data_IF_832752673921
#
_entry.id   IF_832752673921
#
_cell.length_a   1.000
_cell.length_b   1.000
_cell.length_c   1.000
_cell.angle_alpha   90.00
_cell.angle_beta   90.00
_cell.angle_gamma   90.00
#
_symmetry.space_group_name_H-M   'P 1'
#
loop_
_entity.id
_entity.type
_entity.pdbx_description
1 polymer ?
#
# COMPACT_ATOMS: atom_id res chain seq x y z
N UNK A 1 -17.53 -18.36 -17.74
CA UNK A 1 -16.56 -17.52 -17.97
C UNK A 1 -17.23 -15.74 -18.59
N UNK A 2 -16.72 -14.92 -18.86
CA UNK A 2 -17.15 -13.34 -18.86
C UNK A 2 -16.32 -13.42 -20.04
N UNK A 3 -17.02 -12.68 -21.14
CA UNK A 3 -16.08 -12.08 -22.12
C UNK A 3 -16.97 -10.57 -22.17
N UNK A 4 -15.48 -9.27 -21.83
CA UNK A 4 -16.40 -8.18 -22.13
C UNK A 4 -15.92 -7.08 -23.16
N UNK A 5 -16.12 -6.03 -23.96
CA UNK A 5 -15.91 -5.08 -24.84
C UNK A 5 -16.58 -4.03 -24.78
N UNK A 6 -15.95 -3.17 -25.26
CA UNK A 6 -16.06 -1.76 -25.28
C UNK A 6 -16.63 -1.30 -26.79
N UNK A 7 -17.94 -1.10 -26.65
CA UNK A 7 -19.09 -0.48 -27.84
C UNK A 7 -19.21 1.04 -28.09
N UNK A 8 -19.27 1.56 -29.06
CA UNK A 8 -19.68 3.08 -29.31
C UNK A 8 -19.03 4.07 -28.69
N UNK A 9 -17.60 3.76 -28.42
CA UNK A 9 -16.97 5.02 -27.82
C UNK A 9 -17.00 5.94 -28.34
N UNK A 10 -16.72 6.95 -27.67
CA UNK A 10 -16.79 8.28 -28.23
C UNK A 10 -15.92 9.10 -27.40
N UNK A 11 -15.13 9.38 -28.31
CA UNK A 11 -13.55 10.16 -27.69
C UNK A 11 -13.16 11.50 -28.09
N UNK A 12 -12.59 12.32 -26.56
CA UNK A 12 -12.52 14.02 -27.19
C UNK A 12 -11.25 14.06 -27.15
N UNK A 13 -10.58 14.97 -27.54
CA UNK A 13 -9.24 15.23 -28.03
C UNK A 13 -9.20 15.78 -26.53
N UNK A 14 -7.61 15.36 -26.08
CA UNK A 14 -7.38 15.95 -24.56
C UNK A 14 -6.16 17.47 -24.90
N UNK A 15 -7.01 18.03 -23.76
CA UNK A 15 -5.61 19.59 -23.44
C UNK A 15 -4.45 19.13 -23.21
N UNK A 16 -3.57 20.36 -23.29
CA UNK A 16 -1.83 20.10 -23.41
C UNK A 16 -2.05 19.50 -21.35
N UNK A 17 -2.79 20.94 -20.62
CA UNK A 17 -2.76 20.13 -19.11
C UNK A 17 -2.91 18.88 -18.82
N UNK A 18 -3.93 18.24 -19.33
CA UNK A 18 -4.40 17.11 -19.18
C UNK A 18 -3.31 15.88 -19.79
N UNK A 19 -3.01 16.08 -20.89
CA UNK A 19 -1.87 15.01 -21.33
C UNK A 19 -0.61 15.41 -20.26
N UNK A 20 -0.25 16.63 -20.09
CA UNK A 20 0.94 16.87 -19.08
C UNK A 20 0.82 15.92 -17.78
N UNK A 21 -0.41 16.02 -16.69
CA UNK A 21 -1.01 15.38 -16.05
C UNK A 21 -0.87 13.89 -16.42
N UNK A 22 -1.68 13.85 -17.17
CA UNK A 22 -1.42 11.80 -17.29
C UNK A 22 -0.19 11.33 -17.56
N UNK A 23 0.71 11.83 -18.25
CA UNK A 23 2.15 11.63 -18.37
C UNK A 23 3.22 11.49 -17.04
N UNK A 24 2.77 12.60 -16.01
CA UNK A 24 3.08 12.77 -14.69
C UNK A 24 2.74 11.54 -13.63
N UNK A 25 1.47 11.30 -14.21
CA UNK A 25 1.12 9.69 -13.77
C UNK A 25 1.12 8.73 -13.77
N UNK A 26 1.19 8.22 -15.44
CA UNK A 26 0.96 6.89 -15.57
C UNK A 26 2.87 6.61 -16.15
N UNK A 27 3.34 7.54 -16.61
CA UNK A 27 4.53 6.85 -17.22
C UNK A 27 4.82 6.05 -18.48
N UNK A 28 3.69 5.79 -18.77
CA UNK A 28 3.27 4.93 -19.93
C UNK A 28 2.73 5.31 -20.94
N UNK A 29 2.89 4.88 -21.82
CA UNK A 29 2.75 5.38 -23.51
C UNK A 29 1.12 4.66 -23.68
N UNK A 30 0.10 6.07 -24.06
CA UNK A 30 -1.19 5.03 -23.90
C UNK A 30 -1.35 3.95 -25.31
N UNK A 31 -2.31 3.06 -25.20
CA UNK A 31 -2.96 2.41 -26.07
C UNK A 31 -3.33 2.98 -27.29
N UNK A 32 -3.68 2.50 -28.74
CA UNK A 32 -4.30 3.06 -29.74
C UNK A 32 -6.00 2.73 -29.41
N UNK A 33 -6.07 1.64 -28.21
CA UNK A 33 -7.36 1.37 -28.42
C UNK A 33 -7.63 1.21 -26.83
N UNK A 34 -8.96 1.46 -26.29
CA UNK A 34 -9.41 1.01 -24.88
C UNK A 34 -9.57 -0.27 -24.88
N UNK A 35 -8.62 -1.11 -24.07
CA UNK A 35 -8.41 -2.41 -23.75
C UNK A 35 -9.20 -2.92 -22.48
N UNK A 36 -10.48 -3.21 -22.64
CA UNK A 36 -10.78 -3.79 -21.19
C UNK A 36 -10.08 -4.76 -20.75
N UNK A 37 -9.54 -5.28 -19.12
CA UNK A 37 -9.15 -6.18 -18.39
C UNK A 37 -10.17 -6.85 -17.28
N UNK A 38 -10.10 -7.96 -17.49
CA UNK A 38 -11.38 -8.23 -16.62
C UNK A 38 -10.98 -9.72 -15.28
N UNK A 39 -11.47 -9.77 -14.58
CA UNK A 39 -11.11 -10.89 -13.39
C UNK A 39 -12.63 -10.68 -12.59
N UNK A 40 -12.70 -12.31 -12.07
CA UNK A 40 -13.75 -12.61 -11.14
C UNK A 40 -12.71 -12.66 -9.94
N UNK A 41 -13.71 -12.28 -8.98
CA UNK A 41 -12.96 -11.76 -7.46
C UNK A 41 -14.01 -12.28 -6.52
N UNK A 42 -14.32 -12.70 -5.87
CA UNK A 42 -15.33 -12.80 -4.50
C UNK A 42 -15.51 -12.26 -3.45
N UNK A 43 -16.18 -11.43 -3.21
CA UNK A 43 -16.90 -10.69 -2.38
C UNK A 43 -17.69 -10.24 -1.37
N UNK A 44 -17.45 -10.68 0.09
CA UNK A 44 -18.71 -11.59 1.26
C UNK A 44 -19.80 -12.61 -0.04
N UNK A 45 -18.92 -13.52 -0.16
CA UNK A 45 -19.60 -15.02 -0.71
C UNK A 45 -19.98 -14.95 -2.09
N UNK A 46 -19.98 -13.10 -2.55
CA UNK A 46 -20.44 -13.48 -3.86
C UNK A 46 -19.42 -13.11 -4.82
N UNK A 47 -19.34 -13.84 -6.10
CA UNK A 47 -18.29 -13.50 -7.26
C UNK A 47 -18.90 -11.93 -8.03
N UNK A 48 -17.71 -11.45 -7.93
CA UNK A 48 -17.76 -9.64 -8.65
C UNK A 48 -16.74 -10.29 -9.82
N UNK A 49 -17.51 -9.76 -10.92
CA UNK A 49 -16.83 -9.15 -12.14
C UNK A 49 -15.97 -7.84 -12.34
N UNK A 50 -14.82 -7.85 -11.67
CA UNK A 50 -14.35 -6.52 -12.29
C UNK A 50 -13.73 -6.10 -13.39
N UNK A 51 -14.10 -4.86 -14.14
CA UNK A 51 -13.34 -4.36 -15.12
C UNK A 51 -12.51 -3.47 -14.97
N UNK A 52 -11.46 -3.59 -15.22
CA UNK A 52 -10.55 -2.71 -15.18
C UNK A 52 -9.84 -2.11 -16.57
N UNK A 53 -10.02 -0.50 -17.20
CA UNK A 53 -9.37 -0.62 -18.41
C UNK A 53 -8.76 1.15 -18.10
N UNK A 54 -7.87 1.59 -19.08
CA UNK A 54 -7.54 2.85 -19.22
C UNK A 54 -8.34 3.66 -20.39
N UNK A 55 -8.68 4.94 -19.49
CA UNK A 55 -9.73 5.08 -20.71
C UNK A 55 -8.73 6.34 -21.76
N UNK A 56 -7.78 6.73 -21.63
CA UNK A 56 -6.66 7.28 -22.53
C UNK A 56 -6.35 6.55 -23.77
N UNK A 57 -5.94 7.07 -24.91
CA UNK A 57 -5.72 6.67 -26.30
C UNK A 57 -4.74 7.59 -26.71
N UNK A 58 -3.69 6.88 -27.74
CA UNK A 58 -3.29 7.75 -28.40
C UNK A 58 -3.06 7.42 -29.66
N UNK A 59 -4.19 7.60 -30.93
CA UNK A 59 -4.40 7.72 -32.04
C UNK A 59 -4.37 8.71 -32.79
N UNK A 60 -4.29 8.46 -34.12
CA UNK A 60 -4.09 9.85 -35.47
C UNK A 60 -3.48 10.69 -34.68
N UNK A 61 -2.34 10.39 -34.39
CA UNK A 61 -1.59 11.60 -33.64
C UNK A 61 -1.98 12.11 -32.71
N UNK A 62 -2.67 11.93 -31.67
CA UNK A 62 -3.63 12.75 -30.57
C UNK A 62 -3.81 12.26 -29.75
N UNK A 63 -3.60 12.50 -27.94
CA UNK A 63 -3.84 11.60 -27.08
C UNK A 63 -5.40 12.44 -26.95
N UNK A 64 -6.19 11.12 -26.17
CA UNK A 64 -7.69 11.26 -26.79
C UNK A 64 -8.52 10.96 -25.42
N UNK A 65 -9.45 11.16 -24.83
CA UNK A 65 -10.14 10.41 -23.48
C UNK A 65 -11.51 9.94 -24.25
N UNK A 66 -11.75 8.87 -23.46
CA UNK A 66 -12.82 8.04 -23.72
C UNK A 66 -14.14 8.52 -23.12
N UNK A 67 -15.31 9.33 -23.14
CA UNK A 67 -15.72 9.95 -22.49
C UNK A 67 -17.29 9.50 -22.31
N UNK A 68 -17.56 8.61 -23.73
CA UNK A 68 -18.79 7.75 -23.63
C UNK A 68 -18.68 6.39 -24.24
N UNK A 69 -19.68 5.28 -23.18
CA UNK A 69 -19.07 4.21 -24.55
C UNK A 69 -20.31 3.15 -23.28
N UNK A 70 -20.66 1.94 -24.49
CA UNK A 70 -21.52 0.93 -24.20
C UNK A 70 -20.38 -0.51 -23.84
N UNK A 71 -21.19 -0.77 -22.38
CA UNK A 71 -20.05 -2.32 -22.05
C UNK A 71 -20.90 -3.43 -22.55
N UNK A 72 -20.44 -4.30 -23.25
CA UNK A 72 -20.90 -5.35 -23.74
C UNK A 72 -20.31 -6.67 -22.88
N UNK A 73 -21.04 -7.11 -21.81
CA UNK A 73 -20.46 -8.02 -20.76
C UNK A 73 -21.40 -9.72 -21.05
N UNK A 74 -21.00 -10.65 -22.05
CA UNK A 74 -21.24 -11.62 -22.33
C UNK A 74 -20.97 -13.10 -21.55
N UNK A 75 -22.07 -13.73 -20.99
CA UNK A 75 -21.37 -14.50 -19.97
C UNK A 75 -21.65 -15.91 -20.68
N UNK A 76 -21.03 -16.94 -20.72
CA UNK A 76 -21.23 -18.23 -20.73
C UNK A 76 -20.77 -19.35 -19.34
N UNK A 77 -21.47 -20.37 -19.59
CA UNK A 77 -21.59 -21.59 -18.77
C UNK A 77 -19.91 -22.14 -18.87
N UNK A 78 -19.01 -22.32 -17.83
CA UNK A 78 -17.88 -23.23 -17.74
C UNK A 78 -18.34 -24.55 -18.16
N UNK A 79 -17.74 -24.70 -19.32
CA UNK A 79 -17.49 -26.41 -19.84
C UNK A 79 -17.06 -27.29 -18.59
N UNK A 80 -17.00 -28.38 -19.08
CA UNK A 80 -16.87 -29.48 -17.52
C UNK A 80 -15.58 -29.37 -17.88
N UNK A 81 -14.59 -29.82 -19.20
CA UNK A 81 -13.43 -30.32 -18.85
C UNK A 81 -12.76 -28.71 -18.44
N UNK A 82 -13.05 -27.12 -18.10
CA UNK A 82 -12.71 -26.16 -17.77
C UNK A 82 -12.99 -25.94 -16.11
N UNK A 83 -13.64 -26.98 -15.57
CA UNK A 83 -14.09 -26.96 -13.78
C UNK A 83 -13.19 -27.62 -13.50
N UNK A 84 -12.27 -28.48 -14.11
CA UNK A 84 -11.26 -29.10 -13.44
C UNK A 84 -10.02 -28.73 -13.30
N UNK A 85 -9.59 -27.48 -14.07
CA UNK A 85 -8.53 -26.46 -13.88
C UNK A 85 -8.40 -25.20 -13.05
N UNK A 86 -10.26 -25.20 -12.48
CA UNK A 86 -10.03 -23.69 -11.53
C UNK A 86 -9.23 -24.30 -10.24
N UNK A 87 -9.07 -25.48 -9.46
CA UNK A 87 -8.84 -25.82 -8.30
C UNK A 87 -7.36 -25.26 -8.60
N UNK A 88 -6.57 -25.62 -9.44
CA UNK A 88 -5.01 -24.84 -10.18
C UNK A 88 -5.36 -23.57 -10.24
N UNK A 89 -5.79 -22.66 -10.82
CA UNK A 89 -6.15 -21.23 -11.58
C UNK A 89 -6.21 -20.68 -10.35
N UNK A 90 -6.31 -21.02 -9.04
CA UNK A 90 -6.24 -19.80 -7.40
C UNK A 90 -4.81 -20.05 -7.18
N UNK A 91 -3.80 -21.09 -7.82
CA UNK A 91 -2.14 -21.29 -7.17
C UNK A 91 -1.82 -20.41 -8.41
N UNK A 92 -2.24 -20.30 -9.74
CA UNK A 92 -1.20 -19.76 -10.69
C UNK A 92 -1.95 -18.79 -11.74
N UNK A 93 -1.95 -17.60 -10.91
CA UNK A 93 -2.47 -16.32 -11.95
C UNK A 93 -1.57 -16.52 -13.41
N UNK A 94 -2.13 -16.92 -14.13
CA UNK A 94 -1.80 -16.53 -15.61
C UNK A 94 -2.88 -15.29 -15.98
N UNK A 95 -2.04 -14.03 -15.93
CA UNK A 95 -1.99 -13.08 -16.75
C UNK A 95 -1.62 -12.94 -17.86
N UNK A 96 -2.70 -13.21 -18.74
CA UNK A 96 -2.33 -13.62 -19.82
C UNK A 96 -2.11 -11.70 -20.57
N UNK A 97 -0.68 -11.93 -21.01
CA UNK A 97 -0.54 -11.61 -21.69
C UNK A 97 -0.49 -9.84 -22.38
N UNK A 98 -0.17 -9.06 -21.74
CA UNK A 98 0.18 -7.81 -22.00
C UNK A 98 1.64 -6.94 -21.12
N UNK A 99 2.59 -7.79 -21.60
CA UNK A 99 3.95 -7.45 -21.36
C UNK A 99 5.07 -8.30 -22.34
N UNK A 100 5.92 -7.22 -22.46
CA UNK A 100 6.86 -7.65 -23.19
C UNK A 100 7.85 -8.35 -22.01
N UNK A 101 8.53 -9.26 -22.63
CA UNK A 101 8.99 -10.80 -21.24
C UNK A 101 9.70 -9.99 -20.38
N UNK A 102 10.31 -8.09 -21.13
CA UNK A 102 11.42 -7.60 -19.75
C UNK A 102 10.92 -6.76 -19.13
N UNK A 103 9.10 -6.10 -19.45
CA UNK A 103 8.44 -5.27 -18.38
C UNK A 103 8.10 -6.68 -17.16
N UNK A 104 7.77 -7.55 -17.49
CA UNK A 104 7.30 -8.74 -16.15
C UNK A 104 8.47 -8.68 -15.07
N UNK A 105 9.65 -8.97 -16.19
CA UNK A 105 11.09 -8.79 -15.41
C UNK A 105 11.61 -7.78 -14.80
N UNK A 106 11.01 -6.47 -15.33
CA UNK A 106 11.34 -5.76 -14.47
C UNK A 106 10.33 -5.13 -13.14
N UNK A 107 9.45 -5.59 -13.12
CA UNK A 107 8.21 -5.21 -12.44
C UNK A 107 8.99 -6.62 -11.07
N UNK A 108 8.96 -7.61 -11.35
CA UNK A 108 9.29 -8.85 -11.10
C UNK A 108 11.19 -8.47 -9.59
N UNK A 109 11.21 -7.42 -10.27
CA UNK A 109 12.76 -7.27 -9.53
C UNK A 109 12.22 -6.08 -8.61
N UNK A 110 11.55 -5.18 -8.79
CA UNK A 110 10.87 -4.01 -8.10
C UNK A 110 9.93 -4.18 -6.75
N UNK A 111 9.27 -5.11 -6.62
CA UNK A 111 8.63 -5.88 -5.60
C UNK A 111 9.44 -6.82 -4.54
N UNK A 112 9.16 -7.38 -3.56
CA UNK A 112 9.55 -8.16 -2.63
C UNK A 112 8.88 -9.62 -3.34
N UNK A 113 9.87 -10.59 -3.26
CA UNK A 113 8.95 -11.73 -3.60
C UNK A 113 8.30 -12.69 -2.56
N UNK A 114 8.71 -12.47 -1.28
CA UNK A 114 8.04 -12.68 -0.41
C UNK A 114 8.12 -11.54 0.69
N UNK A 115 7.20 -11.79 1.43
CA UNK A 115 6.92 -10.77 2.92
C UNK A 115 8.53 -11.18 4.26
N UNK A 116 8.36 -10.18 4.71
CA UNK A 116 9.47 -10.58 5.98
C UNK A 116 8.61 -11.28 6.85
N UNK A 117 7.07 -11.44 7.08
CA UNK A 117 6.43 -12.19 7.84
C UNK A 117 6.13 -13.56 7.42
N UNK A 118 6.56 -13.85 6.17
CA UNK A 118 6.51 -15.65 5.91
C UNK A 118 7.19 -16.22 6.32
N UNK A 119 8.27 -16.02 7.37
CA UNK A 119 8.84 -17.07 8.59
C UNK A 119 8.67 -16.49 9.51
N UNK A 120 9.26 -17.52 10.73
CA UNK A 120 9.59 -16.73 12.03
C UNK A 120 8.27 -17.04 13.07
N UNK A 121 8.57 -16.46 14.25
CA UNK A 121 7.39 -15.73 15.13
C UNK A 121 7.13 -14.31 15.46
N UNK A 122 6.10 -13.79 15.16
CA UNK A 122 5.97 -12.89 15.23
C UNK A 122 4.45 -12.36 16.31
N UNK A 123 4.92 -11.12 16.73
CA UNK A 123 4.06 -10.37 17.80
C UNK A 123 3.12 -9.10 17.09
N UNK A 124 2.16 -9.02 17.32
CA UNK A 124 1.78 -7.68 16.94
C UNK A 124 1.58 -6.69 18.13
N UNK A 125 2.16 -5.71 18.26
CA UNK A 125 1.85 -4.60 19.10
C UNK A 125 1.26 -3.36 18.54
N UNK A 126 0.39 -2.06 19.55
CA UNK A 126 0.11 -1.11 19.17
C UNK A 126 0.47 -0.03 20.28
N UNK A 127 0.06 0.79 19.46
CA UNK A 127 0.19 2.19 20.12
C UNK A 127 -0.22 3.22 19.65
N UNK A 128 -0.93 4.01 20.71
CA UNK A 128 -2.20 5.03 20.71
C UNK A 128 -2.07 6.05 20.01
N UNK A 129 -0.55 7.02 20.51
CA UNK A 129 -0.11 8.00 20.03
C UNK A 129 1.30 8.05 19.13
N UNK A 130 1.62 9.05 17.99
CA UNK A 130 2.99 9.42 17.69
C UNK A 130 3.87 9.77 18.56
N UNK A 131 4.72 9.13 18.68
CA UNK A 131 5.83 9.39 19.39
C UNK A 131 6.56 8.65 19.60
N UNK A 132 7.86 8.89 20.56
CA UNK A 132 9.26 8.15 21.29
C UNK A 132 8.70 7.02 22.18
N UNK A 133 8.49 5.75 21.94
CA UNK A 133 7.70 4.58 22.93
C UNK A 133 8.80 3.93 23.25
N UNK A 134 9.53 3.45 24.65
CA UNK A 134 9.52 2.63 25.19
C UNK A 134 9.23 0.86 24.80
N UNK A 135 10.63 -0.06 24.45
CA UNK A 135 9.95 -1.58 24.29
C UNK A 135 10.21 -2.14 25.40
N UNK A 136 9.84 -2.41 26.70
CA UNK A 136 9.82 -3.22 27.63
C UNK A 136 9.98 -4.72 27.56
N UNK A 137 11.30 -5.42 28.48
CA UNK A 137 10.66 -6.59 28.62
C UNK A 137 9.89 -7.21 28.84
N UNK A 138 8.94 -6.54 29.48
CA UNK A 138 7.92 -6.93 29.97
C UNK A 138 6.55 -7.45 28.27
N UNK A 139 6.54 -6.10 27.53
CA UNK A 139 5.85 -6.45 26.14
C UNK A 139 6.71 -7.89 25.81
N UNK A 140 7.74 -7.59 25.64
CA UNK A 140 8.70 -8.62 25.02
C UNK A 140 8.44 -9.86 25.51
N UNK A 141 8.59 -10.07 26.54
CA UNK A 141 8.11 -11.65 27.61
C UNK A 141 6.29 -11.78 26.97
N UNK A 142 5.40 -11.29 27.54
CA UNK A 142 4.06 -11.24 26.76
C UNK A 142 4.30 -11.81 25.32
N UNK A 143 4.93 -11.03 24.43
CA UNK A 143 4.84 -11.73 23.04
C UNK A 143 5.62 -12.81 22.67
N UNK A 144 5.64 -13.56 24.08
CA UNK A 144 6.90 -14.52 23.99
C UNK A 144 8.04 -14.53 23.42
N UNK A 145 8.96 -13.85 23.38
CA UNK A 145 10.61 -13.77 23.40
C UNK A 145 10.93 -13.30 24.47
N UNK A 146 12.47 -13.97 24.39
CA UNK A 146 13.38 -14.08 26.16
C UNK A 146 14.22 -13.24 25.71
N UNK A 147 14.78 -12.24 25.10
CA UNK A 147 15.91 -11.19 25.01
C UNK A 147 15.37 -9.79 24.32
N UNK A 148 15.27 -8.81 24.79
CA UNK A 148 15.05 -7.67 23.98
C UNK A 148 15.99 -7.08 23.06
N UNK A 149 17.61 -7.61 23.33
CA UNK A 149 18.20 -6.84 22.72
C UNK A 149 18.40 -7.52 21.40
N UNK A 150 17.60 -8.36 20.87
CA UNK A 150 17.63 -9.31 19.67
C UNK A 150 15.99 -9.15 19.23
N UNK A 151 15.27 -8.37 19.93
CA UNK A 151 14.06 -8.15 18.80
C UNK A 151 14.18 -6.96 17.90
N UNK A 152 13.03 -6.91 16.68
CA UNK A 152 13.20 -6.59 15.74
C UNK A 152 12.27 -5.85 15.83
N UNK A 153 11.69 -4.66 15.37
CA UNK A 153 10.55 -4.03 15.22
C UNK A 153 9.90 -3.20 13.62
N UNK A 154 8.81 -4.30 13.43
CA UNK A 154 8.33 -3.67 11.94
C UNK A 154 7.17 -2.64 11.66
N UNK A 155 7.06 -2.17 11.14
CA UNK A 155 6.02 -1.61 10.32
C UNK A 155 5.68 0.18 10.17
N UNK A 156 4.83 0.34 9.65
CA UNK A 156 4.25 1.97 9.32
C UNK A 156 3.39 2.30 10.12
N UNK A 157 3.05 1.89 11.10
CA UNK A 157 1.86 2.36 12.14
C UNK A 157 0.63 2.79 11.94
N UNK A 158 -0.24 3.88 12.46
CA UNK A 158 -1.63 4.04 11.98
C UNK A 158 -1.56 5.25 10.98
N UNK A 159 -0.55 5.74 10.31
CA UNK A 159 -0.95 6.49 9.28
C UNK A 159 -1.90 5.59 7.85
N UNK A 160 -2.15 7.20 7.25
CA UNK A 160 -3.41 6.43 6.47
C UNK A 160 -2.34 6.57 5.20
N UNK A 161 -2.35 5.13 4.36
CA UNK A 161 -1.72 5.17 2.86
C UNK A 161 -2.55 6.44 1.88
N UNK A 162 -2.19 7.47 1.30
CA UNK A 162 -3.15 7.91 -0.16
C UNK A 162 -3.47 7.06 -0.46
N UNK A 163 -5.10 7.96 -0.99
CA UNK A 163 -5.97 7.32 -2.39
C UNK A 163 -4.98 7.37 -3.20
N UNK A 164 -4.83 7.96 -4.02
CA UNK A 164 -4.13 7.37 -5.37
C UNK A 164 -2.51 6.90 -4.68
N UNK A 165 -2.18 5.86 -4.74
CA UNK A 165 -1.29 4.94 -4.75
C UNK A 165 -0.18 5.55 -6.00
N UNK A 166 1.03 5.96 -5.79
CA UNK A 166 1.86 6.21 -6.67
C UNK A 166 2.61 5.11 -6.78
N UNK A 167 3.28 4.62 -7.81
CA UNK A 167 3.91 3.16 -8.26
C UNK A 167 5.51 3.19 -6.83
N UNK A 168 5.70 4.75 -6.84
CA UNK A 168 7.39 4.55 -5.87
C UNK A 168 6.71 4.45 -4.26
N UNK A 169 5.52 4.61 -3.82
CA UNK A 169 4.55 4.58 -2.65
C UNK A 169 5.07 3.03 -2.79
N UNK A 170 4.03 2.72 -3.31
CA UNK A 170 3.76 0.68 -3.73
C UNK A 170 4.93 0.54 -3.14
N UNK A 171 6.38 0.78 -4.10
CA UNK A 171 7.40 0.31 -3.77
C UNK A 171 8.15 0.31 -2.45
N UNK A 172 7.93 1.71 -2.42
CA UNK A 172 8.52 1.98 -0.47
C UNK A 172 7.59 1.05 0.56
N UNK A 173 6.49 0.61 0.33
CA UNK A 173 5.55 0.04 1.26
C UNK A 173 5.38 -1.35 1.02
N UNK A 174 6.28 -2.05 0.19
CA UNK A 174 5.63 -2.94 -0.92
C UNK A 174 5.78 -4.55 0.50
N UNK A 175 6.52 -4.13 1.31
CA UNK A 175 6.67 -4.98 2.46
C UNK A 175 6.86 -4.04 3.53
N UNK A 176 6.96 -4.63 4.89
CA UNK A 176 7.14 -4.16 6.23
C UNK A 176 8.65 -3.83 6.58
N UNK A 177 9.14 -2.77 7.23
CA UNK A 177 10.64 -2.09 7.04
C UNK A 177 10.92 -2.23 8.64
N UNK A 178 12.30 -2.82 8.67
CA UNK A 178 12.31 -2.31 10.02
C UNK A 178 12.87 -1.40 10.83
N UNK A 179 11.98 -0.81 11.69
CA UNK A 179 11.75 0.20 12.63
C UNK A 179 13.29 0.48 13.67
N UNK A 180 13.88 1.86 12.97
CA UNK A 180 15.36 2.18 13.90
C UNK A 180 14.79 2.01 15.33
N UNK A 181 15.75 1.87 16.51
CA UNK A 181 15.90 1.87 17.98
C UNK A 181 16.95 3.09 18.37
N UNK A 182 16.53 3.27 19.23
CA UNK A 182 17.53 4.06 20.30
C UNK A 182 17.68 3.31 21.55
N UNK A 183 19.42 3.10 21.83
CA UNK A 183 19.23 2.45 23.28
C UNK A 183 19.38 3.74 24.15
N UNK A 184 18.87 4.13 25.21
CA UNK A 184 19.38 4.98 26.14
C UNK A 184 19.69 4.53 27.60
N UNK A 185 20.46 4.33 28.53
CA UNK A 185 20.28 3.87 29.75
C UNK A 185 20.07 2.34 29.56
N UNK A 186 20.33 1.59 28.84
CA UNK A 186 19.95 0.23 28.99
C UNK A 186 18.40 -0.72 28.52
N UNK A 187 17.08 1.23 28.14
CA UNK A 187 16.33 1.18 27.95
C UNK A 187 15.80 1.52 26.09
N UNK A 188 15.19 0.28 25.82
CA UNK A 188 14.66 0.38 24.29
C UNK A 188 13.88 1.53 23.68
N UNK A 189 14.12 2.39 23.04
CA UNK A 189 12.84 3.17 22.35
C UNK A 189 12.51 3.01 20.86
N UNK A 190 11.74 3.28 20.29
CA UNK A 190 11.48 3.35 19.08
C UNK A 190 10.28 4.58 18.77
N UNK A 191 10.47 4.81 18.03
CA UNK A 191 9.55 6.42 17.16
C UNK A 191 8.47 5.35 16.13
N UNK A 192 7.48 5.47 16.93
CA UNK A 192 5.82 5.00 16.35
C UNK A 192 5.09 6.05 15.93
N UNK A 193 4.27 6.30 14.73
CA UNK A 193 3.14 6.57 14.09
C UNK A 193 1.85 6.11 14.98
N UNK A 194 1.40 6.55 15.67
CA UNK A 194 0.00 6.71 16.32
C UNK A 194 -1.12 6.68 14.94
N UNK A 195 -2.40 6.53 15.04
CA UNK A 195 -3.79 6.85 14.49
C UNK A 195 -4.23 8.27 14.05
N UNK A 196 -3.16 9.63 14.75
CA UNK A 196 -3.31 10.92 14.43
C UNK A 196 -1.53 11.58 13.84
N UNK A 197 -2.22 12.15 12.34
CA UNK A 197 -1.15 12.62 12.03
C UNK A 197 -1.26 14.11 11.71
N UNK A 198 -0.25 14.87 11.68
CA UNK A 198 -0.57 16.35 10.75
C UNK A 198 0.39 16.89 9.70
N UNK A 199 -0.57 17.04 8.91
CA UNK A 199 -0.27 17.18 7.40
C UNK A 199 0.20 18.90 7.68
N UNK A 200 1.36 19.29 6.77
CA UNK A 200 1.24 20.62 5.97
C UNK A 200 2.36 21.25 6.61
N UNK A 201 3.28 21.72 5.94
CA UNK A 201 3.95 23.41 6.31
C UNK A 201 3.30 24.35 6.74
N UNK A 202 2.18 24.71 5.80
CA UNK A 202 1.64 26.01 5.99
C UNK A 202 0.26 25.85 7.09
N UNK A 203 -0.33 24.96 6.71
CA UNK A 203 -1.66 25.11 7.64
C UNK A 203 -1.67 23.61 8.29
N UNK A 204 -1.60 23.71 9.58
CA UNK A 204 -1.57 22.46 10.78
C UNK A 204 -2.67 21.61 10.69
N UNK A 205 -3.07 20.64 9.57
CA UNK A 205 -4.08 19.79 9.39
C UNK A 205 -4.02 18.80 10.44
N UNK A 206 -5.08 18.57 11.40
CA UNK A 206 -4.78 17.34 12.24
C UNK A 206 -5.80 15.96 10.69
N UNK A 207 -5.24 14.66 11.13
CA UNK A 207 -5.81 13.93 10.34
C UNK A 207 -5.83 12.64 11.27
N UNK A 208 -6.71 12.15 11.39
CA UNK A 208 -7.27 10.68 12.24
C UNK A 208 -7.54 9.90 11.44
N UNK A 209 -6.55 8.49 11.51
CA UNK A 209 -6.93 7.44 11.04
C UNK A 209 -8.74 7.03 11.09
N UNK A 210 -9.20 6.58 10.13
CA UNK A 210 -11.20 6.08 10.21
C UNK A 210 -11.08 5.23 10.60
N UNK A 211 -10.22 4.03 10.39
CA UNK A 211 -10.50 2.55 10.56
C UNK A 211 -9.56 1.88 11.73
N UNK A 212 -8.72 3.05 12.33
CA UNK A 212 -8.16 2.68 13.68
C UNK A 212 -7.73 3.19 14.51
N UNK A 213 -8.15 3.39 16.21
CA UNK A 213 -7.77 3.72 16.88
C UNK A 213 -5.94 4.08 17.96
N UNK A 214 -5.67 3.08 16.99
CA UNK A 214 -4.33 2.75 17.02
C UNK A 214 -3.59 2.33 15.89
N UNK A 215 -1.99 3.14 16.04
CA UNK A 215 -1.18 2.44 15.32
C UNK A 215 -0.59 1.07 15.20
N UNK A 216 -0.32 -0.01 14.80
CA UNK A 216 0.66 -0.92 14.93
C UNK A 216 1.29 -1.58 14.24
N UNK A 217 2.19 -2.29 14.82
CA UNK A 217 3.87 -2.39 14.41
C UNK A 217 4.20 -4.33 15.15
N UNK A 218 5.05 -5.13 14.80
CA UNK A 218 5.16 -6.37 14.46
C UNK A 218 6.68 -6.51 14.87
N UNK A 219 7.04 -6.99 16.00
CA UNK A 219 7.78 -7.76 16.71
C UNK A 219 8.23 -8.88 16.30
N UNK A 220 9.86 -9.31 16.01
CA UNK A 220 10.54 -10.74 16.06
C UNK A 220 11.55 -10.90 16.99
N UNK A 221 11.95 -11.78 17.34
CA UNK A 221 12.93 -12.30 17.69
C UNK A 221 13.88 -12.96 16.91
N UNK A 222 15.26 -12.69 16.29
CA UNK A 222 15.92 -13.22 15.40
C UNK A 222 17.72 -13.20 15.72
N UNK A 223 18.33 -13.96 15.41
CA UNK A 223 19.58 -13.69 15.95
C UNK A 223 20.68 -13.08 15.21
N UNK A 224 19.59 -11.56 14.77
CA UNK A 224 20.45 -11.04 14.04
C UNK A 224 20.17 -9.63 14.96
N UNK A 225 21.46 -8.76 14.35
CA UNK A 225 21.03 -7.78 15.13
C UNK A 225 19.77 -6.60 14.82
N UNK A 226 19.06 -5.67 15.99
CA UNK A 226 18.17 -5.05 15.39
C UNK A 226 18.97 -3.53 15.24
N UNK A 227 18.51 -3.03 13.85
CA UNK A 227 18.39 -1.92 13.49
C UNK A 227 18.59 -0.78 14.89
N UNK A 228 19.70 -0.23 15.21
CA UNK A 228 19.80 0.56 16.36
C UNK A 228 20.54 2.08 15.88
N UNK A 229 19.94 2.82 15.91
CA UNK A 229 20.85 4.32 15.80
C UNK A 229 21.23 5.23 17.16
N UNK A 230 22.13 5.91 16.75
CA UNK A 230 22.50 6.56 17.96
C UNK A 230 21.72 7.62 18.41
N UNK A 231 21.15 8.12 20.00
CA UNK A 231 20.23 9.15 20.36
C UNK A 231 20.26 10.16 19.21
N UNK A 232 21.57 11.23 19.16
CA UNK A 232 21.22 12.26 18.24
C UNK A 232 20.61 12.43 16.71
N UNK A 233 21.22 11.69 16.23
CA UNK A 233 20.65 11.00 15.14
C UNK A 233 19.24 10.20 15.28
N UNK A 234 18.65 9.93 15.63
CA UNK A 234 17.27 8.89 16.06
C UNK A 234 16.69 10.38 16.52
N UNK A 235 17.00 11.18 17.34
CA UNK A 235 16.13 12.37 17.85
C UNK A 235 16.07 13.13 16.83
N UNK A 236 17.19 13.77 16.02
CA UNK A 236 17.22 14.56 14.81
C UNK A 236 16.21 14.14 13.62
N UNK A 237 16.09 12.79 13.25
CA UNK A 237 15.80 12.11 12.17
C UNK A 237 14.12 12.09 12.35
N UNK A 238 13.50 12.15 13.69
CA UNK A 238 11.80 12.54 13.85
C UNK A 238 11.47 14.30 14.26
N UNK A 239 12.60 15.04 14.79
CA UNK A 239 12.19 16.10 15.62
C UNK A 239 13.72 16.73 15.02
N UNK A 240 13.83 17.45 13.29
CA UNK A 240 14.89 18.01 13.18
C UNK A 240 14.84 19.59 13.42
N UNK A 241 14.04 20.15 13.89
CA UNK A 241 13.61 21.31 14.42
C UNK A 241 13.42 21.27 15.82
N UNK A 242 13.24 22.29 16.80
CA UNK A 242 12.56 22.40 17.83
C UNK A 242 11.00 22.89 17.54
N UNK A 243 9.94 22.47 17.95
CA UNK A 243 8.77 22.50 17.83
C UNK A 243 8.32 23.03 19.60
N UNK A 244 7.11 23.94 18.63
CA UNK A 244 6.44 23.99 19.68
C UNK A 244 4.96 22.98 20.03
N UNK A 245 4.65 22.97 21.33
CA UNK A 245 3.79 21.79 21.57
C UNK A 245 2.03 22.41 20.92
N UNK A 246 1.77 21.21 19.99
CA UNK A 246 0.62 21.68 19.09
C UNK A 246 -0.11 20.63 19.97
N UNK A 247 -1.66 21.10 20.20
CA UNK A 247 -2.54 20.40 20.92
C UNK A 247 -4.11 20.54 20.46
N UNK A 248 -4.85 19.76 19.93
CA UNK A 248 -6.14 20.04 19.63
C UNK A 248 -7.10 19.50 20.65
N UNK A 249 -7.67 19.69 20.99
CA UNK A 249 -9.17 19.56 21.88
C UNK A 249 -9.94 19.61 21.25
N UNK A 250 -10.85 18.30 21.15
CA UNK A 250 -12.18 18.13 20.53
C UNK A 250 -13.05 17.58 21.41
N UNK A 251 -13.85 17.66 21.61
CA UNK A 251 -15.04 17.20 22.24
C UNK A 251 -16.39 16.72 21.94
N UNK A 252 -16.86 15.16 21.44
CA UNK A 252 -17.59 15.43 20.58
C UNK A 252 -19.02 15.30 21.73
N UNK A 253 -19.84 16.30 21.52
CA UNK A 253 -20.76 16.61 22.26
C UNK A 253 -22.19 15.91 21.55
N UNK A 254 -23.10 15.51 21.81
CA UNK A 254 -24.12 14.85 21.57
C UNK A 254 -25.39 15.40 22.09
N UNK A 255 -26.11 16.57 20.87
CA UNK A 255 -26.93 17.25 21.23
C UNK A 255 -28.50 16.78 20.51
#
# INVERSE_FOLDING_TARGET
>A
VYTVSLKYGEYIDMTASDIANYNRLSGAVPPEQVLPQQRVTECRKQGVLQIDFSPVVFRNNRHQLLVSFMLQVDARPLKRSERSSRGSLLAKGKVSAFTSSDALRSASSLYASHSVLASGRWAKIRVSETGFHQLTEQVVRQAGFSDISKVKIYGYGGNLQNEALLASELQATDDLQEVPQCIVGGKHYFYAEGPVSWKSETALQRIRNPYSDYGYYFITQTDGEPLVQDSATFVSSHYPQPYDYHSLYESDGFS
#
